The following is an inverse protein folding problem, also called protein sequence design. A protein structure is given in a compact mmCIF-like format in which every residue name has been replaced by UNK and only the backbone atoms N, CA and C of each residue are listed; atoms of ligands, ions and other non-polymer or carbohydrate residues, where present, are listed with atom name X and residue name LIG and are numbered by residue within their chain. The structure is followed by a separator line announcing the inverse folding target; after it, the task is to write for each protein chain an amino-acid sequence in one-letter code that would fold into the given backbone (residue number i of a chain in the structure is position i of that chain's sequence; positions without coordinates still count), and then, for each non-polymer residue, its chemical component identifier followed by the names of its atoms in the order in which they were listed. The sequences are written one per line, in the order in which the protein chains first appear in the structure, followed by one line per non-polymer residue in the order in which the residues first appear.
data_IF_949012728475
#
_entry.id   IF_949012728475
#
_cell.length_a   1.000
_cell.length_b   1.000
_cell.length_c   1.000
_cell.angle_alpha   90.00
_cell.angle_beta   90.00
_cell.angle_gamma   90.00
#
_symmetry.space_group_name_H-M   'P 1'
#
loop_
_entity.id
_entity.type
_entity.pdbx_description
1 polymer ?
#
# COMPACT_ATOMS: atom_id res chain seq x y z
N UNK A 1 4.55 10.95 -3.59
CA UNK A 1 4.08 10.42 -2.05
C UNK A 1 2.39 10.36 -2.29
N UNK A 2 1.41 9.80 -2.29
CA UNK A 2 -0.02 9.69 -2.03
C UNK A 2 -0.83 8.97 -1.11
N UNK A 3 -1.31 9.38 -0.86
CA UNK A 3 -2.61 8.57 0.16
C UNK A 3 -3.42 7.39 -0.38
N UNK A 4 -4.07 7.39 -1.35
CA UNK A 4 -5.11 6.73 -1.96
C UNK A 4 -6.19 7.55 -1.94
N UNK A 5 -6.35 8.81 -1.24
CA UNK A 5 -7.70 9.25 -1.42
C UNK A 5 -8.39 10.16 -2.39
N UNK A 6 -8.58 9.70 -3.38
CA UNK A 6 -9.28 10.42 -4.22
C UNK A 6 -10.00 11.85 -3.96
N UNK A 7 -9.19 12.75 -4.68
CA UNK A 7 -10.16 14.27 -4.33
C UNK A 7 -10.44 14.37 -5.61
N UNK A 8 -10.36 13.63 -7.22
CA UNK A 8 -11.48 14.12 -8.20
C UNK A 8 -11.55 12.98 -9.30
N UNK A 9 -12.69 13.21 -10.09
CA UNK A 9 -12.77 11.95 -11.23
C UNK A 9 -12.44 13.42 -12.48
N UNK A 10 -11.32 12.59 -13.08
CA UNK A 10 -10.68 13.80 -14.13
C UNK A 10 -10.70 13.12 -15.76
N UNK A 11 -10.53 13.39 -16.92
CA UNK A 11 -10.41 12.86 -17.75
C UNK A 11 -8.91 12.82 -18.29
N UNK A 12 -8.71 11.58 -19.59
CA UNK A 12 -7.28 11.80 -19.63
C UNK A 12 -7.46 11.66 -21.39
N UNK A 13 -6.41 12.13 -21.70
CA UNK A 13 -6.24 12.34 -23.51
C UNK A 13 -4.74 12.17 -24.14
N UNK A 14 -4.58 11.45 -25.04
CA UNK A 14 -3.20 11.27 -25.75
C UNK A 14 -3.35 12.44 -26.98
N UNK A 15 -2.62 13.40 -26.27
CA UNK A 15 -1.92 14.43 -27.71
C UNK A 15 -0.42 14.50 -27.88
N UNK A 16 -0.31 14.47 -28.79
CA UNK A 16 1.05 14.81 -29.80
C UNK A 16 2.35 14.38 -28.86
N UNK A 17 2.25 12.75 -27.94
CA UNK A 17 3.00 12.28 -27.79
C UNK A 17 3.16 12.01 -26.33
N UNK A 18 2.35 13.10 -25.81
CA UNK A 18 2.13 13.54 -24.46
C UNK A 18 0.72 12.91 -23.69
N UNK A 19 0.34 12.64 -22.75
CA UNK A 19 -1.00 12.52 -22.08
C UNK A 19 -0.98 14.12 -21.75
N UNK A 20 -3.13 14.36 -21.48
CA UNK A 20 -3.22 16.11 -21.21
C UNK A 20 -4.43 15.51 -20.50
N UNK A 21 -4.34 16.17 -18.93
CA UNK A 21 -5.44 15.16 -18.28
C UNK A 21 -5.90 17.09 -17.31
N UNK A 22 -7.35 16.56 -17.35
CA UNK A 22 -8.04 17.56 -16.73
C UNK A 22 -9.13 17.11 -15.32
N UNK A 23 -9.85 18.25 -14.72
CA UNK A 23 -10.52 17.79 -13.25
C UNK A 23 -9.86 18.03 -12.35
N UNK A 24 -8.71 19.05 -12.45
CA UNK A 24 -7.97 19.25 -11.28
C UNK A 24 -8.17 20.42 -10.47
N UNK A 25 -9.25 21.20 -10.66
CA UNK A 25 -9.81 22.33 -10.38
C UNK A 25 -9.86 21.78 -8.38
N UNK A 26 -10.81 20.72 -7.91
CA UNK A 26 -11.16 20.78 -6.65
C UNK A 26 -9.66 20.34 -5.86
N UNK A 27 -8.43 20.35 -6.46
CA UNK A 27 -7.10 20.30 -5.38
C UNK A 27 -6.36 21.79 -6.28
N UNK A 28 -6.43 22.46 -7.07
CA UNK A 28 -5.82 23.44 -7.67
C UNK A 28 -5.71 24.54 -6.63
N UNK A 29 -4.46 25.50 -6.56
CA UNK A 29 -3.63 25.53 -8.05
C UNK A 29 -2.44 24.88 -8.02
N UNK A 30 -2.30 24.02 -9.06
CA UNK A 30 -1.31 23.25 -9.40
C UNK A 30 -0.13 23.76 -10.05
N UNK A 31 1.56 23.57 -9.92
CA UNK A 31 2.85 24.10 -10.06
C UNK A 31 2.97 23.38 -11.06
N UNK A 32 4.13 23.95 -11.91
CA UNK A 32 4.60 23.08 -12.93
C UNK A 32 5.91 21.74 -11.95
N UNK A 33 6.10 21.08 -12.43
CA UNK A 33 6.92 19.81 -11.79
C UNK A 33 5.86 19.11 -10.61
N UNK A 34 4.73 19.88 -10.12
CA UNK A 34 4.14 18.95 -9.23
C UNK A 34 3.67 17.71 -10.02
N UNK A 35 3.21 16.69 -8.74
CA UNK A 35 3.31 15.04 -9.24
C UNK A 35 1.47 14.93 -8.56
N UNK A 36 1.02 14.04 -9.27
CA UNK A 36 -0.27 14.08 -9.45
C UNK A 36 -0.61 12.10 -9.64
N UNK A 37 -0.65 11.54 -8.87
CA UNK A 37 -1.70 10.43 -9.13
C UNK A 37 -2.31 10.44 -10.28
N UNK A 38 -2.70 9.58 -11.25
CA UNK A 38 -3.35 9.12 -12.32
C UNK A 38 -4.08 8.15 -12.31
N UNK A 39 -5.01 7.24 -12.16
CA UNK A 39 -5.42 6.28 -11.33
C UNK A 39 -4.41 5.51 -11.33
N UNK A 40 -3.70 5.86 -10.17
CA UNK A 40 -2.79 5.42 -8.99
C UNK A 40 -0.93 5.73 -10.38
N UNK A 41 -0.71 6.10 -11.06
CA UNK A 41 0.49 6.35 -11.79
C UNK A 41 0.88 7.68 -11.85
N UNK A 42 2.06 7.73 -11.23
CA UNK A 42 2.65 8.95 -11.08
C UNK A 42 3.25 9.92 -12.13
N UNK A 43 2.06 11.08 -12.24
CA UNK A 43 2.86 11.82 -13.44
C UNK A 43 2.77 13.17 -13.40
N UNK A 44 4.01 13.85 -13.73
CA UNK A 44 4.46 15.06 -13.58
C UNK A 44 3.90 16.46 -14.61
N UNK A 45 3.40 17.59 -14.14
CA UNK A 45 2.65 18.23 -14.57
C UNK A 45 4.23 19.02 -15.60
N UNK A 46 4.37 18.94 -16.41
CA UNK A 46 5.20 19.44 -17.61
C UNK A 46 4.80 20.90 -18.19
N UNK A 47 3.50 21.05 -18.23
CA UNK A 47 2.66 22.52 -18.78
C UNK A 47 1.23 22.51 -17.98
N UNK A 48 1.27 23.23 -17.64
CA UNK A 48 -0.40 24.14 -17.11
C UNK A 48 -1.27 24.28 -18.26
N UNK A 49 -2.41 23.93 -17.51
CA UNK A 49 -4.06 24.63 -18.51
C UNK A 49 -5.06 24.63 -17.59
N UNK A 50 -6.01 25.59 -17.84
CA UNK A 50 -7.22 26.01 -17.34
C UNK A 50 -8.11 25.15 -15.82
N UNK A 51 -7.79 23.76 -16.47
CA UNK A 51 -8.19 22.70 -15.41
C UNK A 51 -7.52 21.85 -15.29
N UNK A 52 -5.87 21.36 -15.38
CA UNK A 52 -5.23 20.50 -15.14
C UNK A 52 -4.05 20.77 -16.30
N UNK A 53 -2.88 19.60 -16.62
CA UNK A 53 -2.15 19.76 -17.02
C UNK A 53 -1.74 18.71 -18.50
N UNK A 54 -0.35 18.99 -18.82
CA UNK A 54 0.03 17.81 -19.73
C UNK A 54 1.72 16.88 -19.09
N UNK A 55 1.42 16.29 -19.47
CA UNK A 55 2.30 15.20 -18.98
C UNK A 55 3.17 14.37 -19.67
N UNK A 56 4.64 14.29 -19.84
CA UNK A 56 5.03 13.18 -20.72
C UNK A 56 5.15 12.13 -20.09
N UNK A 57 4.68 10.89 -20.86
CA UNK A 57 4.97 9.71 -20.28
C UNK A 57 5.40 8.26 -21.13
N UNK A 58 6.55 7.88 -20.40
CA UNK A 58 6.97 6.83 -21.22
C UNK A 58 5.62 5.66 -22.15
N UNK A 59 6.40 5.26 -23.24
CA UNK A 59 5.46 4.33 -24.07
C UNK A 59 5.45 3.02 -22.93
N UNK A 60 6.23 2.61 -22.44
CA UNK A 60 6.34 1.20 -21.15
C UNK A 60 4.93 1.71 -20.27
N UNK A 61 5.21 3.48 -19.69
CA UNK A 61 4.22 3.31 -18.66
C UNK A 61 2.81 3.14 -19.28
N UNK A 62 2.33 3.49 -20.51
CA UNK A 62 1.21 3.58 -21.25
C UNK A 62 0.86 2.29 -21.42
N UNK A 63 1.82 1.12 -21.86
CA UNK A 63 1.62 0.06 -21.86
C UNK A 63 1.19 -0.94 -21.11
N UNK A 64 2.14 -1.04 -19.60
CA UNK A 64 2.43 -1.14 -18.35
C UNK A 64 1.27 -0.76 -17.46
N UNK A 65 0.15 -0.05 -17.79
CA UNK A 65 -0.91 0.52 -17.38
C UNK A 65 -2.10 0.75 -17.85
N UNK A 66 -3.56 0.72 -17.59
CA UNK A 66 -4.22 1.21 -17.75
C UNK A 66 -4.62 2.55 -18.73
N UNK A 67 -3.55 3.51 -18.49
CA UNK A 67 -3.69 4.83 -18.80
C UNK A 67 -3.47 4.99 -20.59
N UNK A 68 -2.73 4.27 -20.88
CA UNK A 68 -2.58 4.06 -22.86
C UNK A 68 -3.74 4.24 -23.52
N UNK A 69 -4.90 2.96 -22.85
CA UNK A 69 -6.05 2.64 -23.73
C UNK A 69 -7.41 3.91 -23.14
N UNK A 70 -6.91 4.59 -22.00
CA UNK A 70 -8.04 5.24 -21.00
C UNK A 70 -7.63 6.64 -22.26
N UNK A 71 -6.44 7.22 -22.56
CA UNK A 71 -6.10 8.28 -22.98
C UNK A 71 -6.16 8.39 -24.07
N UNK A 72 -6.26 7.00 -24.96
CA UNK A 72 -6.60 7.15 -26.68
C UNK A 72 -8.47 6.95 -27.03
N UNK A 73 -8.86 7.17 -25.42
CA UNK A 73 -10.49 6.62 -25.58
C UNK A 73 -10.97 8.08 -25.61
N UNK A 74 -10.38 8.71 -24.64
CA UNK A 74 -10.94 10.17 -23.17
C UNK A 74 -11.06 9.99 -22.32
N UNK A 75 -11.30 8.67 -21.77
CA UNK A 75 -11.33 8.08 -20.57
C UNK A 75 -11.52 8.71 -19.23
N UNK A 76 -12.40 8.33 -18.49
CA UNK A 76 -12.45 9.13 -16.71
C UNK A 76 -11.26 8.42 -16.38
N UNK A 77 -10.51 9.03 -15.51
CA UNK A 77 -9.29 8.74 -14.29
C UNK A 77 -9.54 9.49 -13.02
N UNK A 78 -9.08 8.52 -12.06
CA UNK A 78 -8.31 9.05 -10.70
C UNK A 78 -7.83 10.36 -10.41
N UNK A 79 -7.86 11.30 -9.54
CA UNK A 79 -7.13 12.56 -9.75
C UNK A 79 -6.65 12.11 -8.27
N UNK A 80 -5.55 12.78 -7.63
CA UNK A 80 -4.80 12.57 -6.26
C UNK A 80 -3.72 13.22 -6.28
N UNK A 81 -3.34 14.51 -5.85
CA UNK A 81 -2.43 15.89 -5.93
C UNK A 81 -1.34 14.88 -4.78
N UNK A 82 0.45 15.19 -5.14
CA UNK A 82 1.49 14.50 -4.47
C UNK A 82 0.90 15.32 -2.48
N UNK A 83 0.97 14.29 -1.74
CA UNK A 83 1.48 14.58 -0.30
C UNK A 83 2.02 15.78 0.00
N UNK A 84 1.58 16.69 0.97
CA UNK A 84 2.42 17.46 1.46
C UNK A 84 2.95 16.98 3.08
N UNK A 85 3.54 17.60 3.82
CA UNK A 85 4.30 16.90 4.79
C UNK A 85 3.12 17.66 6.01
N UNK A 86 2.47 18.18 5.59
CA UNK A 86 0.98 18.91 6.73
C UNK A 86 0.07 17.93 6.59
N UNK A 87 -0.29 17.19 5.57
CA UNK A 87 -1.51 16.79 5.23
C UNK A 87 -1.82 15.53 5.96
N UNK A 88 -2.99 14.86 5.86
CA UNK A 88 -3.66 13.56 6.61
C UNK A 88 -3.29 12.31 5.56
N UNK A 89 -2.23 11.69 6.23
CA UNK A 89 -2.68 10.37 5.67
C UNK A 89 -3.37 9.51 5.92
N UNK A 90 -4.77 9.51 5.28
CA UNK A 90 -6.07 8.96 5.83
C UNK A 90 -6.44 7.70 5.12
N UNK A 91 -5.71 7.22 3.90
CA UNK A 91 -5.40 5.62 3.31
C UNK A 91 -4.08 5.47 4.11
N UNK A 92 -3.51 4.94 3.14
CA UNK A 92 -1.76 4.50 3.49
C UNK A 92 -0.79 4.79 2.39
N UNK A 93 0.47 4.35 2.62
CA UNK A 93 1.28 5.01 1.34
C UNK A 93 1.27 4.13 0.03
N UNK A 94 0.84 5.19 -0.90
CA UNK A 94 0.76 4.96 -2.04
C UNK A 94 2.09 5.92 -3.15
N UNK A 95 2.73 5.12 -3.81
CA UNK A 95 4.22 5.71 -4.79
C UNK A 95 3.54 6.14 -5.51
N UNK A 96 2.54 5.81 -6.15
CA UNK A 96 2.14 5.87 -7.76
C UNK A 96 3.00 5.11 -8.67
N UNK A 97 3.22 4.03 -8.13
CA UNK A 97 3.80 3.42 -9.46
C UNK A 97 3.02 2.32 -9.43
N UNK A 98 2.46 2.04 -10.52
CA UNK A 98 1.89 0.52 -10.71
C UNK A 98 2.76 -0.53 -10.90
N UNK A 99 2.11 -2.04 -9.99
CA UNK A 99 3.01 -3.28 -10.08
C UNK A 99 2.79 -3.85 -11.33
N UNK A 100 1.20 -4.02 -11.26
CA UNK A 100 0.55 -5.07 -12.13
C UNK A 100 -0.49 -4.31 -12.96
N UNK A 101 -1.70 -5.11 -13.72
CA UNK A 101 -2.97 -4.96 -13.73
C UNK A 101 -3.90 -5.73 -13.17
N UNK A 102 -4.91 -5.71 -12.95
CA UNK A 102 -6.34 -6.46 -11.99
C UNK A 102 -7.27 -6.49 -13.46
N UNK A 103 -7.77 -7.55 -13.70
CA UNK A 103 -9.29 -7.88 -14.28
C UNK A 103 -10.31 -7.90 -13.03
N UNK A 104 -11.52 -7.23 -13.64
CA UNK A 104 -12.24 -7.18 -12.54
C UNK A 104 -13.33 -8.27 -13.35
N UNK A 105 -13.54 -9.41 -12.13
CA UNK A 105 -14.20 -10.52 -12.19
C UNK A 105 -15.84 -10.59 -11.41
N UNK A 106 -15.74 -9.87 -10.84
CA UNK A 106 -16.89 -9.53 -10.31
C UNK A 106 -17.65 -8.16 -9.67
N UNK A 107 -18.46 -7.35 -10.24
CA UNK A 107 -19.24 -5.99 -9.32
C UNK A 107 -20.91 -6.67 -8.41
N UNK A 108 -21.08 -6.67 -7.44
CA UNK A 108 -22.06 -6.89 -6.59
C UNK A 108 -22.76 -5.90 -5.98
N UNK A 109 -23.56 -5.08 -6.25
CA UNK A 109 -24.70 -4.21 -5.50
C UNK A 109 -25.15 -4.69 -4.16
N UNK A 110 -24.34 -4.66 -3.12
CA UNK A 110 -24.83 -5.26 -1.65
C UNK A 110 -26.11 -4.07 -1.32
N UNK A 111 -26.43 -4.07 -0.15
CA UNK A 111 -27.86 -3.30 0.58
C UNK A 111 -26.88 -1.50 0.95
N UNK A 112 -25.62 -1.45 1.56
CA UNK A 112 -25.28 -0.31 1.89
C UNK A 112 -23.65 -0.47 1.50
N UNK A 113 -23.58 -1.56 0.53
CA UNK A 113 -21.90 -1.39 -0.31
C UNK A 113 -21.99 -2.07 -1.85
N UNK A 114 -20.75 -2.57 -2.26
CA UNK A 114 -20.05 -2.91 -3.59
C UNK A 114 -19.12 -4.00 -2.73
N UNK A 115 -19.62 -5.40 -3.49
CA UNK A 115 -18.70 -6.41 -3.19
C UNK A 115 -17.68 -6.27 -4.99
N UNK A 116 -16.88 -6.09 -4.93
CA UNK A 116 -15.31 -5.56 -5.92
C UNK A 116 -14.60 -6.84 -6.09
N UNK A 117 -14.34 -8.12 -7.43
CA UNK A 117 -13.49 -9.01 -7.17
C UNK A 117 -12.61 -9.10 -8.32
N UNK A 118 -11.36 -8.27 -7.84
CA UNK A 118 -10.23 -8.59 -9.14
C UNK A 118 -9.27 -10.01 -9.28
N UNK A 119 -8.99 -10.33 -10.32
CA UNK A 119 -8.04 -11.17 -10.29
C UNK A 119 -6.55 -10.44 -10.89
N UNK A 120 -5.50 -11.01 -10.58
CA UNK A 120 -4.52 -10.31 -11.47
C UNK A 120 -4.08 -11.99 -12.13
N UNK A 121 -3.02 -11.25 -13.28
CA UNK A 121 -2.15 -12.21 -13.99
C UNK A 121 -0.51 -12.50 -13.57
N UNK A 122 -0.12 -11.95 -13.11
CA UNK A 122 1.47 -11.85 -12.18
C UNK A 122 1.38 -12.83 -11.04
N UNK A 123 1.34 -14.10 -11.00
CA UNK A 123 1.34 -14.88 -9.64
C UNK A 123 2.42 -13.63 -8.70
N UNK A 124 3.65 -13.22 -9.36
CA UNK A 124 4.45 -12.87 -8.41
C UNK A 124 3.86 -11.28 -7.34
N UNK A 125 2.63 -10.83 -7.61
CA UNK A 125 2.20 -9.46 -7.65
C UNK A 125 1.68 -10.20 -6.04
N UNK A 126 0.61 -11.62 -6.58
CA UNK A 126 0.12 -11.72 -5.16
C UNK A 126 0.68 -12.27 -3.66
N UNK A 127 1.71 -12.28 -3.99
CA UNK A 127 2.83 -12.41 -2.25
C UNK A 127 2.45 -10.82 -1.94
N UNK A 128 1.76 -9.93 -2.32
CA UNK A 128 2.23 -8.73 -1.70
C UNK A 128 0.68 -8.31 -0.69
N UNK A 129 -0.46 -8.84 -1.95
CA UNK A 129 -2.11 -9.14 -1.09
C UNK A 129 -2.29 -10.30 0.04
N UNK A 130 -2.70 -10.02 1.05
CA UNK A 130 -3.40 -10.45 1.86
C UNK A 130 -4.49 -10.03 2.63
N UNK A 131 -5.50 -10.72 3.30
CA UNK A 131 -7.11 -10.53 3.75
C UNK A 131 -6.54 -9.12 5.00
N UNK A 132 -7.13 -8.34 5.10
CA UNK A 132 -6.98 -6.95 5.83
C UNK A 132 -6.07 -5.78 5.52
N UNK A 133 -4.91 -6.33 4.35
CA UNK A 133 -4.19 -5.75 3.84
C UNK A 133 -4.70 -4.21 2.58
N UNK A 134 -3.99 -3.33 2.96
CA UNK A 134 -4.05 -1.99 2.31
C UNK A 134 -3.54 -2.40 0.55
N UNK A 135 -4.35 -1.73 -0.22
CA UNK A 135 -3.76 -1.84 -1.98
C UNK A 135 -4.51 -1.00 -2.17
N UNK A 136 -3.67 -0.51 -3.31
CA UNK A 136 -4.24 0.48 -4.00
C UNK A 136 -4.89 0.56 -5.63
N UNK A 137 -6.19 0.49 -6.04
CA UNK A 137 -6.75 -0.19 -7.63
C UNK A 137 -7.47 1.29 -7.85
N UNK A 138 -6.64 1.63 -9.19
CA UNK A 138 -6.71 2.89 -9.47
C UNK A 138 -6.33 4.01 -8.77
N UNK A 139 -5.42 4.01 -8.02
CA UNK A 139 -4.85 4.78 -7.01
C UNK A 139 -5.84 5.19 -6.15
N UNK A 140 -6.83 4.09 -5.75
CA UNK A 140 -7.89 4.08 -4.46
C UNK A 140 -7.24 3.07 -3.50
N UNK A 141 -7.07 4.06 -2.50
CA UNK A 141 -6.93 2.73 -1.12
C UNK A 141 -7.90 2.35 -0.65
N UNK A 142 -8.04 0.91 -0.61
CA UNK A 142 -8.92 0.39 0.23
C UNK A 142 -8.30 -0.73 0.88
N UNK A 143 -9.03 -1.76 1.23
CA UNK A 143 -8.93 -2.81 1.94
C UNK A 143 -9.18 -4.18 1.54
N UNK A 144 -8.27 -5.16 1.43
CA UNK A 144 -8.48 -6.06 1.39
C UNK A 144 -9.73 -7.36 2.53
N UNK A 145 -10.86 -7.61 1.22
CA UNK A 145 -11.92 -8.25 2.16
C UNK A 145 -11.43 -9.61 2.45
N UNK A 146 -11.11 -10.22 1.18
CA UNK A 146 -10.92 -12.08 1.30
C UNK A 146 -10.02 -12.05 0.17
N UNK A 147 -9.46 -13.64 0.04
CA UNK A 147 -8.50 -13.74 -1.05
C UNK A 147 -8.80 -14.95 -1.89
N UNK A 148 -8.79 -15.30 -2.69
CA UNK A 148 -8.96 -16.84 -3.01
C UNK A 148 -7.73 -17.76 -2.43
N UNK A 149 -8.45 -19.21 -2.63
CA UNK A 149 -7.52 -20.17 -2.16
C UNK A 149 -6.28 -20.27 -2.93
N UNK A 150 -6.49 -20.08 -4.74
CA UNK A 150 -5.48 -20.01 -5.56
C UNK A 150 -4.15 -18.99 -5.15
N UNK A 151 -4.87 -17.81 -4.57
CA UNK A 151 -3.64 -16.88 -4.53
C UNK A 151 -3.64 -15.52 -5.55
N UNK A 152 -4.90 -15.63 -6.50
CA UNK A 152 -4.98 -14.71 -8.08
C UNK A 152 -6.10 -13.37 -7.46
N UNK A 153 -6.98 -14.00 -7.12
CA UNK A 153 -8.23 -13.07 -6.74
C UNK A 153 -8.23 -12.41 -5.06
N UNK A 154 -8.56 -11.11 -5.67
CA UNK A 154 -9.26 -10.67 -3.92
C UNK A 154 -10.64 -10.29 -4.26
N UNK A 155 -10.95 -9.68 -3.50
CA UNK A 155 -12.20 -9.08 -3.13
C UNK A 155 -12.39 -7.77 -2.33
N UNK A 156 -13.13 -6.81 -2.49
CA UNK A 156 -13.20 -5.62 -1.90
C UNK A 156 -14.70 -5.28 -1.30
N UNK A 157 -15.05 -4.68 0.17
CA UNK A 157 -15.95 -3.90 -0.01
C UNK A 157 -15.89 -2.50 -0.18
N UNK A 158 -16.85 -2.14 -0.94
CA UNK A 158 -16.33 -0.64 -1.37
C UNK A 158 -17.72 0.30 -0.42
N UNK A 159 -17.80 0.79 0.66
CA UNK A 159 -18.38 2.03 0.50
C UNK A 159 -19.22 2.48 0.05
N UNK A 160 -20.40 3.72 0.01
CA UNK A 160 -21.37 4.30 -0.97
C UNK A 160 -20.44 5.32 -0.98
N UNK A 161 -19.35 6.05 -0.66
CA UNK A 161 -18.60 7.43 -0.16
C UNK A 161 -17.46 7.26 -1.69
N UNK A 162 -16.80 6.27 -1.74
CA UNK A 162 -15.70 5.89 -2.17
C UNK A 162 -16.83 5.45 -4.10
N UNK A 163 -17.45 4.36 -3.86
CA UNK A 163 -18.27 4.09 -4.73
C UNK A 163 -18.87 5.73 -5.72
N UNK A 164 -19.28 6.49 -5.08
CA UNK A 164 -19.35 7.51 -6.60
C UNK A 164 -18.56 8.77 -5.81
N UNK A 165 -17.50 8.72 -5.21
CA UNK A 165 -16.46 9.83 -5.63
C UNK A 165 -15.37 9.37 -6.70
N UNK A 166 -15.73 8.38 -6.85
CA UNK A 166 -14.40 7.55 -8.02
C UNK A 166 -14.70 7.15 -9.11
N UNK A 167 -13.87 6.51 -10.06
CA UNK A 167 -14.26 5.74 -11.06
C UNK A 167 -14.47 3.98 -10.97
N UNK A 168 -14.72 3.83 -10.08
CA UNK A 168 -15.21 2.33 -9.67
C UNK A 168 -16.61 2.18 -9.57
N UNK A 169 -17.64 3.16 -9.59
CA UNK A 169 -18.83 3.04 -10.39
C UNK A 169 -19.13 3.16 -11.81
N UNK A 170 -18.15 3.48 -12.42
CA UNK A 170 -17.94 2.68 -13.96
C UNK A 170 -17.51 1.98 -14.74
N UNK A 171 -16.84 0.87 -13.41
CA UNK A 171 -16.70 -0.75 -13.99
C UNK A 171 -17.40 -1.98 -13.90
N UNK A 172 -17.34 -2.54 -15.28
CA UNK A 172 -17.63 -3.58 -15.43
C UNK A 172 -17.12 -4.65 -15.18
N UNK A 173 -17.39 -5.63 -15.46
CA UNK A 173 -17.21 -6.90 -15.45
C UNK A 173 -15.89 -7.35 -17.19
N UNK A 174 -14.74 -7.87 -16.80
CA UNK A 174 -13.94 -7.71 -17.66
C UNK A 174 -13.32 -6.49 -17.97
N UNK A 175 -13.59 -5.35 -17.05
CA UNK A 175 -12.60 -4.31 -17.18
C UNK A 175 -11.35 -4.19 -16.80
N UNK A 176 -10.12 -3.90 -17.16
CA UNK A 176 -9.09 -3.49 -16.14
C UNK A 176 -8.54 -2.21 -15.74
N UNK A 177 -7.96 -2.68 -14.16
CA UNK A 177 -7.22 -1.83 -13.62
C UNK A 177 -5.99 -1.43 -12.98
N UNK A 178 -5.67 -0.83 -12.54
CA UNK A 178 -4.03 -0.53 -12.20
C UNK A 178 -4.13 -1.25 -10.83
N UNK A 179 -3.07 -1.95 -10.46
CA UNK A 179 -2.95 -2.19 -8.99
C UNK A 179 -1.26 -1.83 -8.63
N UNK A 180 -1.42 -1.31 -7.20
CA UNK A 180 -0.06 -1.06 -6.48
C UNK A 180 -0.32 -1.55 -5.36
N UNK A 181 0.90 -2.72 -4.46
CA UNK A 181 0.64 -3.42 -3.29
C UNK A 181 1.08 -1.97 -2.29
N UNK A 182 1.29 -2.62 -1.40
CA UNK A 182 1.52 -1.54 -0.11
C UNK A 182 3.05 -1.75 -0.03
N UNK A 183 3.71 -0.68 -0.10
CA UNK A 183 5.01 -0.75 0.00
C UNK A 183 5.90 -1.03 1.17
N UNK A 184 5.08 -1.45 2.47
CA UNK A 184 5.28 -1.83 3.29
C UNK A 184 5.57 -3.68 3.18
N UNK A 185 4.86 -4.08 2.52
CA UNK A 185 4.79 -5.63 2.20
C UNK A 185 6.30 -5.65 1.27
N UNK A 186 6.82 -4.91 0.70
CA UNK A 186 7.94 -4.96 -0.30
C UNK A 186 9.75 -4.75 0.22
N UNK A 187 8.83 -4.08 1.79
CA UNK A 187 10.30 -4.11 2.43
C UNK A 187 10.46 -4.96 3.46
N UNK A 188 9.04 -5.57 3.88
CA UNK A 188 8.87 -6.69 4.71
C UNK A 188 9.62 -8.09 4.07
N UNK A 189 8.79 -8.13 2.56
CA UNK A 189 9.53 -9.41 1.98
C UNK A 189 11.31 -9.22 1.67
N UNK A 190 11.93 -7.84 1.71
CA UNK A 190 13.29 -7.80 1.06
C UNK A 190 13.91 -7.90 2.68
N UNK A 191 13.49 -7.09 3.32
CA UNK A 191 14.77 -7.94 5.20
C UNK A 191 14.34 -9.16 5.55
N UNK A 192 13.18 -10.04 5.09
CA UNK A 192 12.75 -11.47 5.39
C UNK A 192 13.99 -12.17 4.42
N UNK A 193 14.00 -12.10 3.21
CA UNK A 193 14.85 -12.53 2.58
C UNK A 193 16.69 -12.16 2.70
N UNK A 194 16.78 -11.38 3.33
CA UNK A 194 18.32 -10.71 3.37
C UNK A 194 18.43 -11.71 4.46
N UNK A 195 18.00 -11.52 5.97
CA UNK A 195 17.75 -12.41 7.12
C UNK A 195 18.37 -13.90 7.00
N UNK A 196 17.24 -14.54 5.86
CA UNK A 196 17.55 -16.23 5.60
C UNK A 196 19.33 -16.06 4.93
N UNK A 197 19.40 -15.11 4.05
CA UNK A 197 21.13 -15.38 3.37
C UNK A 197 22.29 -15.31 4.28
N UNK A 198 22.18 -14.45 4.93
CA UNK A 198 22.88 -14.34 6.17
C UNK A 198 23.12 -15.55 7.35
N UNK A 199 21.85 -16.35 7.31
CA UNK A 199 22.37 -17.62 8.08
C UNK A 199 23.42 -18.76 7.59
N UNK A 200 23.69 -18.31 6.44
CA UNK A 200 24.64 -19.48 5.63
C UNK A 200 26.12 -19.08 5.34
N UNK A 201 26.58 -18.10 6.31
CA UNK A 201 28.08 -17.52 5.92
C UNK A 201 28.68 -17.40 7.39
N UNK A 202 28.97 -18.33 8.16
CA UNK A 202 29.95 -18.03 9.22
C UNK A 202 31.24 -18.02 8.79
N UNK A 203 31.64 -16.90 8.72
CA UNK A 203 32.97 -16.15 8.82
C UNK A 203 33.42 -15.23 9.51
N UNK A 204 34.48 -15.84 10.48
CA UNK A 204 34.27 -15.02 11.84
C UNK A 204 34.83 -13.85 11.78
N UNK A 205 34.45 -12.56 10.84
CA UNK A 205 34.51 -10.89 11.06
C UNK A 205 33.85 -10.37 11.97
N UNK A 206 34.04 -9.45 12.93
CA UNK A 206 33.11 -8.98 13.55
C UNK A 206 32.96 -7.71 13.14
N UNK A 207 31.74 -7.56 11.94
CA UNK A 207 31.43 -6.00 11.79
C UNK A 207 29.82 -5.35 13.07
N UNK A 208 29.98 -4.40 12.97
CA UNK A 208 28.83 -3.94 13.79
C UNK A 208 27.97 -4.66 13.97
N UNK A 209 26.99 -4.80 14.73
CA UNK A 209 25.91 -5.57 14.60
C UNK A 209 24.94 -5.03 14.21
N UNK A 210 24.16 -5.17 13.17
CA UNK A 210 23.11 -4.81 12.11
C UNK A 210 21.96 -5.44 13.14
N UNK A 211 20.49 -4.67 12.91
CA UNK A 211 19.18 -5.01 13.76
C UNK A 211 18.79 -6.55 13.42
N UNK A 212 19.60 -7.00 12.86
CA UNK A 212 19.44 -8.70 12.73
C UNK A 212 20.24 -9.47 13.59
N UNK A 213 21.02 -9.25 14.30
CA UNK A 213 21.91 -10.11 15.19
C UNK A 213 21.15 -9.36 16.43
N UNK A 214 19.88 -9.27 17.01
CA UNK A 214 19.73 -9.62 17.87
C UNK A 214 18.51 -10.14 17.64
N UNK A 215 18.15 -11.58 16.82
CA UNK A 215 16.96 -12.35 16.29
C UNK A 215 17.49 -13.60 16.47
N UNK A 216 18.51 -13.98 17.60
CA UNK A 216 18.82 -14.96 17.60
C UNK A 216 17.41 -16.19 17.97
N UNK A 217 16.50 -16.49 16.99
CA UNK A 217 15.33 -17.48 16.85
C UNK A 217 14.10 -16.53 17.54
N UNK A 218 14.02 -15.39 16.88
CA UNK A 218 12.78 -14.52 17.68
C UNK A 218 11.90 -14.13 16.17
N UNK A 219 10.80 -14.65 16.28
CA UNK A 219 9.55 -14.45 15.19
C UNK A 219 9.53 -13.02 15.53
N UNK A 220 9.43 -12.23 13.74
CA UNK A 220 8.85 -10.80 13.83
C UNK A 220 7.89 -10.43 14.29
N UNK A 221 7.57 -9.45 15.21
CA UNK A 221 6.32 -9.42 15.64
C UNK A 221 6.08 -8.16 14.76
N UNK A 222 4.86 -8.01 14.13
CA UNK A 222 3.89 -6.87 13.40
C UNK A 222 3.92 -5.75 14.28
N UNK A 223 4.02 -4.94 14.62
CA UNK A 223 2.87 -3.80 15.75
C UNK A 223 2.11 -3.34 15.58
N UNK A 224 0.90 -3.70 15.18
CA UNK A 224 -0.19 -2.50 14.52
C UNK A 224 -0.03 -1.32 15.77
N UNK A 225 0.30 -0.24 15.47
CA UNK A 225 -0.17 0.97 15.98
C UNK A 225 -1.32 1.65 15.64
N UNK A 226 -2.12 0.99 16.53
CA UNK A 226 -3.26 1.68 16.55
C UNK A 226 -3.08 2.82 17.71
N UNK A 227 -3.52 4.15 16.55
CA UNK A 227 -3.36 5.18 17.11
C UNK A 227 -5.23 5.35 18.01
N UNK A 228 -4.91 6.12 19.34
CA UNK A 228 -6.68 6.49 19.68
C UNK A 228 -6.16 7.86 20.58
N UNK A 229 -6.95 8.20 20.55
CA UNK A 229 -7.32 10.15 20.80
C UNK A 229 -6.60 10.30 22.12
N UNK A 230 -5.88 11.88 22.34
CA UNK A 230 -5.34 12.83 23.06
C UNK A 230 -5.67 12.58 24.66
N UNK A 231 -6.01 11.17 25.09
CA UNK A 231 -6.66 11.05 26.48
C UNK A 231 -5.69 10.33 27.36
N UNK A 232 -4.27 10.52 27.06
CA UNK A 232 -3.17 10.14 28.23
C UNK A 232 -3.67 8.81 29.13
N UNK A 233 -3.84 7.56 28.70
CA UNK A 233 -3.93 6.64 28.97
C UNK A 233 -3.18 5.66 28.34
N UNK A 234 -2.14 5.07 29.18
CA UNK A 234 -1.14 4.29 28.61
C UNK A 234 -1.76 3.06 27.57
N UNK A 235 -0.85 2.86 26.58
CA UNK A 235 -0.71 2.28 25.46
C UNK A 235 -0.64 0.99 25.92
N UNK A 236 -1.79 0.03 26.13
CA UNK A 236 -1.43 -1.12 26.07
C UNK A 236 -1.58 -2.10 24.98
N UNK A 237 0.00 -2.72 25.03
CA UNK A 237 0.39 -3.53 23.67
C UNK A 237 -0.37 -4.98 23.67
N UNK A 238 -1.16 -4.82 23.38
CA UNK A 238 -2.00 -6.61 22.99
C UNK A 238 -1.06 -7.25 21.87
N UNK A 239 -0.23 -8.09 22.34
CA UNK A 239 0.83 -8.84 21.19
C UNK A 239 -0.15 -9.97 21.01
N UNK A 240 -0.90 -10.38 19.98
CA UNK A 240 -1.66 -11.73 19.25
C UNK A 240 -0.75 -12.01 17.83
N UNK A 241 0.18 -13.13 18.85
CA UNK A 241 0.54 -14.16 18.10
C UNK A 241 -0.16 -14.50 16.58
N UNK A 242 0.23 -14.13 15.41
CA UNK A 242 -0.67 -14.98 14.04
C UNK A 242 0.47 -16.35 13.89
N UNK A 243 -0.29 -17.14 14.59
CA UNK A 243 0.09 -18.79 14.62
C UNK A 243 -1.31 -19.84 14.79
N UNK A 244 -1.95 -20.38 14.39
CA UNK A 244 -2.71 -21.54 14.80
C UNK A 244 -2.09 -22.72 14.19
N UNK A 245 -1.82 -23.11 16.32
CA UNK A 245 -1.20 -24.55 16.73
C UNK A 245 -1.89 -24.53 17.91
N UNK A 246 -2.72 -25.77 17.87
CA UNK A 246 -2.91 -26.62 19.10
C UNK A 246 -1.69 -26.75 20.00
N UNK A 247 -1.56 -26.35 20.88
CA UNK A 247 -0.61 -26.62 21.71
C UNK A 247 -1.46 -28.08 22.77
N UNK A 248 -1.09 -28.92 22.10
CA UNK A 248 -1.43 -29.90 23.56
C UNK A 248 -0.30 -29.83 24.89
N UNK A 249 -1.24 -30.15 26.00
CA UNK A 249 -0.32 -29.88 27.32
C UNK A 249 0.50 -30.47 27.75
N UNK A 250 2.25 -30.06 27.12
CA UNK A 250 3.38 -30.73 27.76
C UNK A 250 4.13 -29.78 28.00
N UNK A 251 4.08 -29.60 29.23
CA UNK A 251 4.95 -28.44 30.00
C UNK A 251 6.15 -28.16 28.96
N UNK A 252 6.57 -27.02 28.80
CA UNK A 252 7.56 -26.63 28.58
C UNK A 252 7.46 -24.62 29.72
N UNK A 253 8.63 -24.77 30.49
CA UNK A 253 8.68 -23.26 30.86
C UNK A 253 8.61 -22.18 30.50
N UNK A 254 7.87 -21.24 30.80
CA UNK A 254 8.17 -19.56 29.53
C UNK A 254 9.07 -19.25 30.90
N UNK A 255 10.02 -19.76 30.54
CA UNK A 255 11.76 -18.36 31.03
C UNK A 255 12.29 -17.84 30.09
N UNK A 256 12.46 -18.28 28.91
CA UNK A 256 13.37 -17.72 27.85
C UNK A 256 12.91 -17.42 26.83
N UNK A 257 12.32 -15.95 26.86
CA UNK A 257 11.90 -15.24 25.78
C UNK A 257 12.12 -14.19 25.80
N UNK A 258 13.65 -13.78 26.17
CA UNK A 258 13.95 -12.29 25.52
C UNK A 258 13.47 -11.66 24.43
N UNK A 259 12.13 -10.59 24.57
CA UNK A 259 11.68 -10.03 23.54
C UNK A 259 12.00 -8.48 23.43
N UNK A 260 12.93 -8.05 22.28
CA UNK A 260 13.22 -6.52 22.42
C UNK A 260 12.60 -5.93 21.71
N UNK A 261 12.22 -5.07 22.60
CA UNK A 261 11.32 -3.77 21.65
C UNK A 261 12.15 -2.56 22.06
N UNK A 262 12.69 -2.01 20.90
CA UNK A 262 13.55 -0.80 20.81
C UNK A 262 12.62 0.27 20.74
N UNK A 263 12.38 0.96 21.68
CA UNK A 263 11.82 2.21 21.86
C UNK A 263 12.53 3.56 21.65
N UNK A 264 12.50 4.02 20.94
CA UNK A 264 13.74 5.39 20.63
C UNK A 264 13.05 6.77 20.96
N UNK A 265 13.24 6.58 22.87
CA UNK A 265 13.14 8.30 23.19
C UNK A 265 14.62 8.97 22.97
N UNK A 266 14.49 10.02 22.06
CA UNK A 266 15.93 10.62 22.33
C UNK A 266 16.56 11.06 23.20
N UNK A 267 17.57 10.94 23.58
CA UNK A 267 18.96 11.39 24.73
C UNK A 267 18.06 10.99 26.23
N UNK A 268 19.34 9.51 26.77
CA UNK A 268 20.47 9.50 26.71
C UNK A 268 21.21 8.09 27.25
N UNK A 269 22.15 7.60 26.84
CA UNK A 269 22.74 6.13 27.37
C UNK A 269 22.54 5.60 28.45
N UNK A 270 22.29 5.21 28.84
CA UNK A 270 22.63 4.53 30.48
C UNK A 270 21.91 3.01 30.08
N UNK A 271 22.77 2.17 30.58
CA UNK A 271 22.82 0.47 30.60
C UNK A 271 22.10 0.45 32.05
N UNK A 272 21.09 0.13 31.99
CA UNK A 272 20.47 -0.60 33.04
C UNK A 272 20.42 -1.73 32.92
N UNK A 273 21.05 -2.71 33.50
CA UNK A 273 20.71 -4.10 33.83
C UNK A 273 20.13 -4.41 34.97
N UNK A 274 18.94 -4.93 35.36
CA UNK A 274 18.46 -5.46 36.74
C UNK A 274 18.15 -6.88 36.33
N UNK A 275 19.38 -7.46 37.03
CA UNK A 275 19.02 -9.23 37.11
C UNK A 275 17.63 -9.19 37.75
N UNK A 276 16.75 -10.48 38.30
CA UNK A 276 15.77 -10.71 38.55
C UNK A 276 15.76 -11.25 40.31
N UNK A 277 14.56 -11.13 41.11
CA UNK A 277 14.28 -11.63 41.98
C UNK A 277 12.48 -11.62 41.72
#
# INVERSE_FOLDING_TARGET
MFTGLVQSVGRIERRAGAVVVWGCAPFAPLALGDSVAVDGVCLTAAELIADGFRADVSEETLRRTTLGRKADRGGAVNLEPALRLSDRLGGHLVSGHVDATGEVTCVETLPHSWALSIRWSDPRFGRYVCEKASIAVDGISLTVADCSADGTTFSLAVIPHTWEATTLKHLAVGDTVNLEADQLARYAERLLHAAAADDGNTDGQTRPRSVSQLAGGSRLVLIHLLQNDHSGVPLQLDLELLAGFQAEPTGVSVADQQVAVAMHTGSEFGLATSASA
#
